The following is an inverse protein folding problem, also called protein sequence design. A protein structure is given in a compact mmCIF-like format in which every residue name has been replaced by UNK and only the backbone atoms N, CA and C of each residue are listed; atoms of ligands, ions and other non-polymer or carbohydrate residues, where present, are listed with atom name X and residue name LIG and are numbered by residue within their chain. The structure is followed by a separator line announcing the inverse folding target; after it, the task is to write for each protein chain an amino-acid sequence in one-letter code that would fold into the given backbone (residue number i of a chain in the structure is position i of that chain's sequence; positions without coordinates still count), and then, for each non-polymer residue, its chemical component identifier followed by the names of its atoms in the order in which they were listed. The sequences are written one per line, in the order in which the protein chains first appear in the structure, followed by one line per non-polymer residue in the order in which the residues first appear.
data_IF_264938937109
#
_entry.id   IF_264938937109
#
_cell.length_a   1.000
_cell.length_b   1.000
_cell.length_c   1.000
_cell.angle_alpha   90.00
_cell.angle_beta   90.00
_cell.angle_gamma   90.00
#
_symmetry.space_group_name_H-M   'P 1'
#
loop_
_entity.id
_entity.type
_entity.pdbx_description
1 polymer ?
#
# COMPACT_ATOMS: atom_id res chain seq x y z
N UNK A 1 0.16 -9.09 15.07
CA UNK A 1 1.65 -7.78 14.76
C UNK A 1 1.86 -7.81 15.94
N UNK A 2 3.10 -8.29 15.88
CA UNK A 2 3.91 -7.65 17.32
C UNK A 2 4.99 -6.07 16.99
N UNK A 3 4.61 -5.36 17.18
CA UNK A 3 5.78 -3.87 17.77
C UNK A 3 7.21 -3.84 17.92
N UNK A 4 6.63 -4.37 19.44
CA UNK A 4 8.02 -4.49 20.04
C UNK A 4 8.21 -5.68 21.35
N UNK A 5 9.42 -5.81 21.91
CA UNK A 5 9.74 -6.44 23.24
C UNK A 5 10.57 -5.43 23.99
N UNK A 6 9.97 -5.49 25.56
CA UNK A 6 11.07 -4.07 25.99
C UNK A 6 11.03 -4.83 27.32
N UNK A 7 12.55 -4.95 27.56
CA UNK A 7 12.98 -6.03 28.95
C UNK A 7 12.43 -5.08 30.69
N UNK A 8 12.71 -5.98 31.34
CA UNK A 8 12.76 -5.63 32.20
C UNK A 8 13.41 -4.06 33.12
N UNK A 9 12.19 -2.96 33.55
CA UNK A 9 12.76 -2.01 34.16
C UNK A 9 12.44 -0.73 32.58
N UNK A 10 12.51 -1.48 31.25
CA UNK A 10 12.67 -0.70 30.55
C UNK A 10 10.94 0.27 30.13
N UNK A 11 11.01 1.08 29.76
CA UNK A 11 9.70 2.11 29.29
C UNK A 11 9.63 2.08 27.76
N UNK A 12 8.74 2.47 27.12
CA UNK A 12 9.04 2.52 25.60
C UNK A 12 7.72 3.48 25.25
N UNK A 13 7.50 4.61 24.53
CA UNK A 13 6.89 5.76 24.27
C UNK A 13 7.16 6.42 23.07
N UNK A 14 6.19 5.96 22.11
CA UNK A 14 5.83 6.19 20.89
C UNK A 14 5.01 7.13 20.53
N UNK A 15 5.49 8.18 19.63
CA UNK A 15 4.05 9.16 19.22
C UNK A 15 3.85 9.07 17.80
N UNK A 16 3.12 8.05 17.06
CA UNK A 16 2.81 8.31 15.75
C UNK A 16 1.88 9.21 15.12
N UNK A 17 2.37 9.87 13.63
CA UNK A 17 0.88 10.89 12.89
C UNK A 17 0.86 9.82 12.01
N UNK A 18 -0.45 9.79 11.38
CA UNK A 18 -1.36 9.04 10.72
C UNK A 18 -2.19 9.73 9.54
N UNK A 19 -1.48 9.93 8.47
CA UNK A 19 -2.73 11.19 7.77
C UNK A 19 -3.20 10.29 6.30
N UNK A 20 -4.52 10.95 6.05
CA UNK A 20 -5.18 10.27 4.42
C UNK A 20 -4.23 10.74 3.00
N UNK A 21 -4.07 9.88 2.11
CA UNK A 21 -3.13 9.92 1.19
C UNK A 21 -3.66 9.40 0.24
N UNK A 22 -2.60 8.96 -0.97
CA UNK A 22 -3.01 8.49 -1.92
C UNK A 22 -1.33 7.61 -2.48
N UNK A 23 -1.44 6.37 -3.00
CA UNK A 23 -0.33 6.30 -3.94
C UNK A 23 0.75 5.23 -2.75
N UNK A 24 1.54 6.36 -2.79
CA UNK A 24 3.01 5.91 -1.97
C UNK A 24 3.82 7.48 -2.07
N UNK A 25 3.95 7.72 -1.04
CA UNK A 25 5.27 8.50 -0.26
C UNK A 25 6.26 8.20 0.17
N UNK A 26 7.67 9.02 -0.25
CA UNK A 26 8.51 8.82 0.65
C UNK A 26 8.95 9.27 1.68
N UNK A 27 9.62 9.21 2.38
CA UNK A 27 10.20 9.64 3.90
C UNK A 27 10.56 11.16 3.41
N UNK A 28 11.20 11.26 2.67
CA UNK A 28 11.87 12.57 2.20
C UNK A 28 10.37 13.38 1.82
N UNK A 29 9.22 13.30 1.21
CA UNK A 29 8.47 14.12 0.78
C UNK A 29 7.60 14.33 2.28
N UNK A 30 7.42 14.09 3.39
CA UNK A 30 7.15 13.50 4.40
C UNK A 30 7.55 14.80 5.21
N UNK A 31 9.00 15.07 4.80
CA UNK A 31 10.32 15.59 5.48
C UNK A 31 9.57 17.12 5.62
N UNK A 32 9.08 17.71 6.10
CA UNK A 32 8.89 18.87 6.39
C UNK A 32 9.85 20.04 7.06
N UNK A 33 9.77 21.41 6.64
CA UNK A 33 10.74 22.52 7.18
C UNK A 33 10.49 22.42 8.61
N UNK A 34 9.16 22.39 8.96
CA UNK A 34 8.37 22.58 10.36
C UNK A 34 8.35 21.47 11.24
N UNK A 35 8.60 20.13 10.71
CA UNK A 35 9.06 19.11 11.75
C UNK A 35 9.83 19.31 12.94
N UNK A 36 9.51 19.67 14.20
CA UNK A 36 10.30 19.18 15.41
C UNK A 36 10.85 18.49 15.18
N UNK A 37 12.25 18.65 16.51
CA UNK A 37 13.00 17.99 16.94
C UNK A 37 13.12 16.67 17.57
N UNK A 38 13.60 15.93 16.78
CA UNK A 38 13.20 13.79 17.39
C UNK A 38 11.94 13.85 16.58
N UNK A 39 11.89 14.16 15.45
CA UNK A 39 10.59 13.20 14.75
C UNK A 39 11.62 12.93 13.51
N UNK A 40 10.91 11.31 13.21
CA UNK A 40 11.66 10.73 12.35
C UNK A 40 10.38 10.12 11.21
N UNK A 41 10.70 10.95 9.69
CA UNK A 41 9.99 10.80 8.81
C UNK A 41 10.01 9.40 8.40
N UNK A 42 8.89 8.69 7.87
CA UNK A 42 8.96 7.38 7.51
C UNK A 42 8.38 7.36 6.21
N UNK A 43 8.38 6.61 5.07
CA UNK A 43 7.51 6.49 4.14
C UNK A 43 6.25 5.95 4.12
N UNK A 44 5.19 6.50 3.62
CA UNK A 44 4.01 5.98 3.47
C UNK A 44 3.11 5.51 2.41
N UNK A 45 2.45 4.13 2.80
CA UNK A 45 2.00 3.82 2.25
C UNK A 45 0.38 3.75 2.45
N UNK A 46 -0.04 4.45 1.62
CA UNK A 46 -1.45 4.98 1.69
C UNK A 46 -2.55 4.05 0.72
N UNK A 47 -1.72 3.65 -0.52
CA UNK A 47 -2.50 2.65 -1.16
C UNK A 47 -2.85 1.84 -0.90
N UNK A 48 -4.11 1.09 -0.74
CA UNK A 48 -4.70 -0.35 0.16
C UNK A 48 -4.39 -1.46 -0.80
N UNK A 49 -4.14 -1.06 -2.33
CA UNK A 49 -3.66 -2.19 -3.15
C UNK A 49 -1.82 -2.08 -3.17
N UNK A 50 -1.32 -3.67 -2.71
CA UNK A 50 -0.15 -3.84 -2.91
C UNK A 50 0.87 -4.18 -4.26
N UNK A 51 0.04 -4.86 -4.97
CA UNK A 51 0.21 -5.37 -6.16
C UNK A 51 -0.43 -5.55 -7.38
N UNK A 52 -0.30 -5.52 -8.55
CA UNK A 52 -1.41 -5.34 -9.40
C UNK A 52 -0.73 -6.49 -10.43
N UNK A 53 -0.95 -7.48 -11.18
CA UNK A 53 -0.54 -8.30 -12.51
C UNK A 53 -1.68 -8.22 -13.56
N UNK A 54 -1.31 -7.81 -14.53
CA UNK A 54 -2.08 -8.01 -15.72
C UNK A 54 -1.44 -9.00 -16.67
N UNK A 55 -2.18 -9.86 -17.19
CA UNK A 55 -2.07 -11.00 -18.84
C UNK A 55 -3.29 -10.50 -19.61
N UNK A 56 -2.49 -10.43 -20.81
CA UNK A 56 -3.66 -10.33 -22.55
C UNK A 56 -3.54 -11.51 -23.04
N UNK A 57 -4.99 -12.31 -23.16
CA UNK A 57 -4.43 -13.23 -24.21
C UNK A 57 -5.73 -13.16 -25.39
N UNK A 58 -5.68 -13.51 -26.90
CA UNK A 58 -6.36 -13.34 -27.58
C UNK A 58 -7.17 -14.71 -27.16
N UNK A 59 -8.86 -14.64 -27.72
CA UNK A 59 -9.80 -15.01 -27.28
C UNK A 59 -10.65 -15.09 -28.75
N UNK A 60 -11.36 -16.20 -28.75
CA UNK A 60 -12.52 -16.43 -30.07
C UNK A 60 -14.00 -16.62 -29.22
N UNK A 61 -14.56 -15.14 -29.34
CA UNK A 61 -15.90 -15.31 -29.25
C UNK A 61 -16.74 -15.71 -30.23
N UNK A 62 -17.29 -16.44 -30.15
CA UNK A 62 -18.23 -17.50 -31.29
C UNK A 62 -17.43 -18.05 -32.50
N UNK A 63 -17.62 -16.78 -34.23
CA UNK A 63 -16.92 -16.88 -35.44
C UNK A 63 -15.88 -15.87 -35.71
N UNK A 64 -15.66 -15.05 -34.64
CA UNK A 64 -14.68 -14.02 -34.45
C UNK A 64 -13.16 -14.42 -33.54
N UNK A 65 -11.64 -14.42 -33.97
CA UNK A 65 -11.13 -14.41 -32.97
C UNK A 65 -9.94 -12.89 -32.96
N UNK A 66 -11.27 -11.85 -33.14
CA UNK A 66 -9.80 -10.87 -32.88
C UNK A 66 -10.14 -10.43 -31.65
N UNK A 67 -10.73 -10.93 -30.65
CA UNK A 67 -10.72 -10.41 -28.99
C UNK A 67 -10.07 -10.85 -27.92
N UNK A 68 -9.85 -9.62 -27.31
CA UNK A 68 -8.79 -10.28 -26.25
C UNK A 68 -9.51 -10.03 -24.58
N UNK A 69 -8.75 -11.21 -24.66
CA UNK A 69 -9.21 -11.35 -22.94
C UNK A 69 -8.15 -10.92 -21.80
N UNK A 70 -8.82 -9.94 -20.88
CA UNK A 70 -7.77 -9.34 -19.80
C UNK A 70 -8.51 -9.98 -18.58
N UNK A 71 -7.11 -10.61 -18.33
CA UNK A 71 -7.30 -10.78 -16.75
C UNK A 71 -6.20 -10.38 -15.77
N UNK A 72 -6.86 -9.86 -14.39
CA UNK A 72 -6.28 -8.99 -13.58
C UNK A 72 -5.81 -10.09 -12.47
N UNK A 73 -5.00 -9.95 -11.71
CA UNK A 73 -4.67 -10.20 -10.45
C UNK A 73 -3.97 -9.17 -9.06
N UNK A 74 -4.73 -9.24 -8.70
CA UNK A 74 -4.63 -8.09 -7.47
C UNK A 74 -4.60 -8.38 -6.18
N UNK A 75 -3.43 -7.48 -5.84
CA UNK A 75 -3.10 -8.48 -4.12
C UNK A 75 -3.88 -6.84 -2.88
N UNK A 76 -4.48 -7.33 -2.10
CA UNK A 76 -4.32 -5.83 -1.35
C UNK A 76 -3.94 -5.81 0.52
N UNK A 77 -3.43 -5.02 0.90
CA UNK A 77 -3.57 -5.03 2.63
C UNK A 77 -4.19 -5.37 3.36
N UNK A 78 -5.28 -5.85 2.98
CA UNK A 78 -6.32 -6.72 3.78
C UNK A 78 -7.68 -5.22 4.42
N UNK A 79 -7.34 -3.64 3.87
CA UNK A 79 -8.07 -2.25 4.61
C UNK A 79 -9.44 -2.69 3.33
N UNK A 80 -9.46 -3.03 2.42
CA UNK A 80 -10.53 -3.53 1.23
C UNK A 80 -9.93 -4.45 0.88
N UNK A 81 -11.14 -4.86 0.10
CA UNK A 81 -11.19 -6.55 -0.19
C UNK A 81 -10.79 -6.06 -2.40
N UNK A 82 -10.06 -6.75 -2.79
CA UNK A 82 -9.53 -6.63 -3.94
C UNK A 82 -10.81 -6.40 -5.09
N UNK A 83 -12.27 -6.84 -4.89
CA UNK A 83 -13.18 -6.56 -5.47
C UNK A 83 -13.72 -5.29 -5.60
N UNK A 84 -13.51 -4.43 -4.47
CA UNK A 84 -13.76 -3.21 -3.85
C UNK A 84 -12.56 -2.18 -4.46
N UNK A 85 -11.45 -2.72 -4.72
CA UNK A 85 -10.68 -2.00 -5.41
C UNK A 85 -10.34 -1.32 -6.70
N UNK A 86 -11.18 -2.41 -7.41
CA UNK A 86 -11.50 -1.88 -8.67
C UNK A 86 -12.32 -1.09 -9.80
#
# INVERSE_FOLDING_TARGET
LKIATVSKGGHLKIRLVANKGRGYALAEQNNTSDLPIGVIPVDSLYSPVERVNYTVENTRVGQSSDFDKLTLDVWTNGSITPRESV
#
